data_IF_835345046267
#
_entry.id   IF_835345046267
#
_cell.length_a   1.000
_cell.length_b   1.000
_cell.length_c   1.000
_cell.angle_alpha   90.00
_cell.angle_beta   90.00
_cell.angle_gamma   90.00
#
_symmetry.space_group_name_H-M   'P 1'
#
loop_
_entity.id
_entity.type
_entity.pdbx_description
1 polymer ?
#
# COMPACT_ATOMS: atom_id res chain seq x y z
N UNK A 1 9.27 -12.40 -20.39
CA UNK A 1 9.54 -12.36 -19.22
C UNK A 1 8.77 -12.22 -18.09
N UNK A 2 9.19 -12.90 -16.90
CA UNK A 2 8.21 -12.12 -15.80
C UNK A 2 8.97 -10.67 -15.01
N UNK A 3 8.15 -9.78 -15.08
CA UNK A 3 8.36 -8.74 -14.75
C UNK A 3 7.89 -8.16 -13.28
N UNK A 4 8.72 -7.73 -12.50
CA UNK A 4 8.18 -7.03 -11.23
C UNK A 4 7.15 -5.88 -11.73
N UNK A 5 5.95 -5.83 -10.85
CA UNK A 5 4.89 -5.00 -11.07
C UNK A 5 4.79 -4.26 -9.71
N UNK A 6 4.66 -2.99 -9.09
CA UNK A 6 4.47 -2.15 -8.32
C UNK A 6 3.30 -1.15 -8.49
N UNK A 7 2.51 -1.23 -7.48
CA UNK A 7 1.06 -0.71 -7.18
C UNK A 7 0.76 0.18 -6.18
N UNK A 8 0.62 0.74 -6.46
CA UNK A 8 -0.24 2.22 -5.32
C UNK A 8 -1.14 2.84 -5.44
N UNK A 9 -1.72 3.22 -4.45
CA UNK A 9 -2.93 4.48 -4.90
C UNK A 9 -4.65 3.26 -4.35
N UNK A 10 -5.38 3.97 -4.84
CA UNK A 10 -6.52 3.55 -4.49
C UNK A 10 -6.87 1.83 -4.59
N UNK A 11 -5.57 1.32 -5.38
CA UNK A 11 -5.51 -0.15 -5.78
C UNK A 11 -5.85 -0.95 -4.26
N UNK A 12 -5.02 -0.49 -3.69
CA UNK A 12 -4.95 -0.86 -2.43
C UNK A 12 -5.81 -0.34 -1.08
N UNK A 13 -6.81 0.40 -1.83
CA UNK A 13 -8.11 0.29 -0.83
C UNK A 13 -8.91 -0.57 -0.66
N UNK A 14 -9.83 -0.60 0.89
CA UNK A 14 -11.26 -1.51 1.09
C UNK A 14 -11.63 -1.58 -0.21
N UNK A 15 -12.24 -0.65 -1.17
CA UNK A 15 -12.58 -1.18 -2.50
C UNK A 15 -12.08 -1.24 -3.62
N UNK A 16 -10.80 -0.82 -3.14
CA UNK A 16 -9.81 -1.91 -4.41
C UNK A 16 -9.73 -3.17 -4.59
N UNK A 17 -8.41 -3.48 -4.92
CA UNK A 17 -7.78 -4.81 -5.37
C UNK A 17 -7.37 -5.85 -4.15
N UNK A 18 -6.60 -5.62 -3.82
CA UNK A 18 -5.89 -5.77 -2.69
C UNK A 18 -6.05 -4.91 -1.36
N UNK A 19 -6.89 -4.89 -0.39
CA UNK A 19 -6.50 -3.97 0.54
C UNK A 19 -5.25 -4.06 1.63
N UNK A 20 -4.52 -3.12 1.77
CA UNK A 20 -3.55 -3.02 2.31
C UNK A 20 -3.51 -2.25 3.12
N UNK A 21 -3.08 -2.50 5.01
CA UNK A 21 -3.19 -1.79 6.29
C UNK A 21 -2.57 -0.46 5.67
N UNK A 22 -2.93 0.76 6.32
CA UNK A 22 -2.06 1.82 6.54
C UNK A 22 -0.70 1.78 7.63
N UNK A 23 0.42 2.23 7.45
CA UNK A 23 1.28 2.28 8.01
C UNK A 23 1.01 3.40 9.04
N UNK A 24 1.59 3.37 10.22
CA UNK A 24 1.17 4.85 11.26
C UNK A 24 2.29 5.53 11.38
N UNK A 25 2.38 6.71 11.15
CA UNK A 25 3.29 7.55 11.39
C UNK A 25 3.16 7.66 12.96
N UNK A 26 4.97 8.10 13.39
CA UNK A 26 6.25 8.19 12.13
C UNK A 26 6.19 7.27 11.62
N UNK A 27 6.46 7.02 10.35
CA UNK A 27 7.11 5.52 9.95
C UNK A 27 8.13 6.13 8.87
N UNK A 28 9.09 5.22 8.41
CA UNK A 28 10.26 5.36 7.56
C UNK A 28 10.80 4.47 6.64
N UNK A 29 11.48 4.21 5.67
CA UNK A 29 11.29 3.03 4.89
C UNK A 29 11.45 1.54 5.62
N UNK A 30 11.45 1.31 6.07
CA UNK A 30 11.38 -0.16 6.73
C UNK A 30 10.23 -0.23 6.94
N UNK A 31 9.15 0.49 7.66
CA UNK A 31 8.01 0.60 8.53
C UNK A 31 7.34 0.35 6.83
N UNK A 32 7.24 1.25 5.67
CA UNK A 32 6.53 1.09 4.63
C UNK A 32 6.97 0.04 4.05
N UNK A 33 8.08 -0.56 4.28
CA UNK A 33 9.07 -2.03 3.22
C UNK A 33 7.80 -3.23 4.32
N UNK A 34 8.07 -3.16 5.63
CA UNK A 34 7.55 -4.32 6.28
C UNK A 34 5.71 -4.03 6.04
N UNK A 35 5.14 -2.80 5.71
CA UNK A 35 3.95 -3.10 5.50
C UNK A 35 3.27 -3.69 3.44
N UNK A 36 4.25 -4.03 2.98
CA UNK A 36 4.22 -4.65 1.44
C UNK A 36 3.23 -5.29 1.73
N UNK A 37 2.38 -5.57 0.44
CA UNK A 37 1.85 -7.11 0.41
C UNK A 37 1.99 -7.30 -1.02
N UNK A 38 2.48 -8.65 -1.21
CA UNK A 38 2.86 -9.51 -2.57
C UNK A 38 1.84 -10.29 -2.79
N UNK A 39 1.78 -10.59 -4.14
CA UNK A 39 1.06 -11.73 -5.04
C UNK A 39 1.71 -11.86 -6.10
N UNK A 40 1.84 -13.21 -6.18
CA UNK A 40 2.18 -14.07 -7.47
C UNK A 40 1.45 -14.02 -8.30
N UNK A 41 1.15 -13.50 -9.77
CA UNK A 41 0.94 -13.52 -11.06
C UNK A 41 0.89 -14.87 -11.36
N UNK A 42 -0.20 -15.27 -12.57
CA UNK A 42 -0.38 -16.83 -13.21
C UNK A 42 0.77 -16.48 -14.39
N UNK A 43 1.15 -15.13 -14.76
CA UNK A 43 2.09 -15.39 -15.91
C UNK A 43 3.71 -15.51 -15.15
N UNK A 44 3.47 -15.61 -13.48
CA UNK A 44 4.99 -15.69 -13.41
C UNK A 44 5.35 -14.44 -12.64
N UNK A 45 5.08 -13.28 -12.66
CA UNK A 45 5.36 -11.98 -12.31
C UNK A 45 4.98 -11.68 -10.75
N UNK A 46 5.58 -11.25 -10.12
CA UNK A 46 5.28 -10.49 -8.84
C UNK A 46 5.12 -9.32 -8.88
N UNK A 47 3.50 -9.23 -8.32
CA UNK A 47 3.24 -7.60 -8.18
C UNK A 47 3.20 -7.43 -6.87
N UNK A 48 3.94 -5.90 -6.29
CA UNK A 48 4.22 -5.78 -5.08
C UNK A 48 2.99 -4.48 -4.88
N UNK A 49 2.41 -4.49 -3.78
CA UNK A 49 1.08 -3.64 -3.48
C UNK A 49 1.89 -2.50 -2.43
N UNK A 50 1.87 -1.23 -2.33
CA UNK A 50 2.24 -0.44 -1.01
C UNK A 50 1.20 0.13 -0.47
N UNK A 51 1.64 0.22 0.98
CA UNK A 51 0.81 0.25 2.22
C UNK A 51 0.67 2.11 1.74
N UNK A 52 -0.50 2.62 2.07
CA UNK A 52 -0.30 3.72 2.35
C UNK A 52 -0.08 4.42 3.84
N UNK A 53 0.04 5.46 4.00
CA UNK A 53 0.36 6.29 5.37
C UNK A 53 -0.74 7.19 5.89
N UNK A 54 -1.13 6.88 7.27
CA UNK A 54 -1.73 7.26 8.40
C UNK A 54 -1.17 8.15 9.68
N UNK A 55 -1.56 9.07 9.81
CA UNK A 55 -1.23 9.96 11.23
C UNK A 55 -2.48 10.29 11.68
N UNK A 56 -2.43 9.13 13.00
CA UNK A 56 -3.81 9.14 13.87
C UNK A 56 -3.80 10.14 14.91
N UNK A 57 -3.31 11.26 14.97
CA UNK A 57 -3.33 12.90 15.18
C UNK A 57 -3.35 13.75 14.39
N UNK A 58 -3.35 13.86 12.99
CA UNK A 58 -3.74 14.42 11.75
C UNK A 58 -5.69 14.52 11.82
N UNK A 59 -6.04 15.93 12.41
CA UNK A 59 -7.72 15.98 12.22
C UNK A 59 -8.08 16.13 11.25
N UNK A 60 -8.78 15.54 10.59
CA UNK A 60 -9.27 15.68 9.52
C UNK A 60 -9.49 17.66 9.37
N UNK A 61 -9.00 18.24 8.17
CA UNK A 61 -9.55 19.55 7.77
C UNK A 61 -10.70 19.08 7.03
N UNK A 62 -11.36 20.35 7.57
CA UNK A 62 -12.99 20.58 7.28
C UNK A 62 -13.45 20.41 6.17
N UNK A 63 -14.68 19.79 5.42
CA UNK A 63 -14.34 19.62 4.00
C UNK A 63 -15.16 20.94 3.74
N UNK A 64 -14.36 21.32 2.85
CA UNK A 64 -14.56 22.26 2.16
C UNK A 64 -15.50 21.83 0.75
#
# INVERSE_FOLDING_TARGET
GALPVVALGMITSRSGWVEVPYVRCPAGVDELAAGVKEVALANGSRMIFLAGLTDPTLTPSSPR
#
